data_IF_066770953111
#
_entry.id   IF_066770953111
#
_cell.length_a   1.000
_cell.length_b   1.000
_cell.length_c   1.000
_cell.angle_alpha   90.00
_cell.angle_beta   90.00
_cell.angle_gamma   90.00
#
_symmetry.space_group_name_H-M   'P 1'
#
loop_
_entity.id
_entity.type
_entity.pdbx_description
1 polymer ?
#
# COMPACT_ATOMS: atom_id res chain seq x y z
N UNK A 1 33.62 -23.25 40.00
CA UNK A 1 32.29 -23.50 39.09
C UNK A 1 32.23 -21.78 38.85
N UNK A 2 32.60 -21.51 37.47
CA UNK A 2 31.94 -20.43 36.45
C UNK A 2 30.54 -20.28 36.54
N UNK A 3 30.34 -19.49 36.73
CA UNK A 3 28.41 -19.11 36.57
C UNK A 3 29.25 -17.94 35.44
N UNK A 4 28.35 -18.41 34.27
CA UNK A 4 27.93 -17.24 32.84
C UNK A 4 26.69 -16.70 33.49
N UNK A 5 26.80 -15.24 33.40
CA UNK A 5 25.99 -14.27 33.33
C UNK A 5 25.15 -14.66 32.36
N UNK A 6 23.83 -14.43 32.85
CA UNK A 6 22.60 -14.58 31.73
C UNK A 6 22.80 -13.24 31.28
N UNK A 7 22.37 -13.73 29.37
CA UNK A 7 22.23 -12.23 28.43
C UNK A 7 20.83 -12.10 28.65
N UNK A 8 20.59 -11.00 29.23
CA UNK A 8 19.75 -10.07 29.10
C UNK A 8 19.08 -9.82 27.83
N UNK A 9 17.92 -10.29 27.07
CA UNK A 9 17.13 -10.37 25.88
C UNK A 9 17.08 -9.07 25.46
N UNK A 10 18.19 -8.58 24.61
CA UNK A 10 18.76 -7.43 24.28
C UNK A 10 16.69 -6.92 23.58
N UNK A 11 16.29 -5.89 24.13
CA UNK A 11 15.20 -4.85 23.41
C UNK A 11 15.34 -4.60 22.14
N UNK A 12 14.55 -5.47 21.47
CA UNK A 12 14.54 -4.94 19.71
C UNK A 12 13.95 -3.72 19.73
N UNK A 13 14.92 -2.65 19.91
CA UNK A 13 14.47 -1.32 19.08
C UNK A 13 13.42 -1.94 18.17
N UNK A 14 12.14 -1.75 18.10
CA UNK A 14 10.78 -1.45 17.29
C UNK A 14 11.70 -0.22 16.61
N UNK A 15 11.48 0.08 15.40
CA UNK A 15 11.54 1.20 14.84
C UNK A 15 10.18 1.39 15.26
N UNK A 16 9.59 3.12 15.66
CA UNK A 16 8.27 3.36 16.08
C UNK A 16 7.84 3.75 14.34
N UNK A 17 7.52 2.84 13.90
CA UNK A 17 6.35 3.40 12.89
C UNK A 17 5.12 3.08 13.42
N UNK A 18 4.39 4.26 13.55
CA UNK A 18 3.06 3.74 13.55
C UNK A 18 2.14 4.11 12.06
N UNK A 19 0.98 2.95 11.90
CA UNK A 19 0.26 2.87 11.14
C UNK A 19 -1.12 3.73 11.15
N UNK A 20 -1.25 4.26 10.40
CA UNK A 20 -2.82 5.07 11.39
C UNK A 20 -3.28 4.55 9.72
N UNK A 21 -4.70 5.37 10.05
CA UNK A 21 -5.93 5.65 8.44
C UNK A 21 -5.13 6.80 8.09
N UNK A 22 -5.45 6.80 7.00
CA UNK A 22 -4.98 8.10 5.84
C UNK A 22 -6.44 8.81 6.17
N UNK A 23 -5.92 10.52 6.25
CA UNK A 23 -6.94 11.61 6.36
C UNK A 23 -6.21 12.73 5.30
N UNK A 24 -7.18 13.62 4.94
CA UNK A 24 -7.30 14.78 4.62
C UNK A 24 -6.13 15.15 4.45
N UNK A 25 -5.33 15.72 5.90
CA UNK A 25 -4.44 16.21 5.89
C UNK A 25 -2.77 15.49 5.45
N UNK A 26 -2.80 14.36 5.27
CA UNK A 26 -2.09 13.44 4.90
C UNK A 26 -1.56 13.55 3.78
N UNK A 27 -3.02 14.38 2.39
CA UNK A 27 -2.64 14.16 1.12
C UNK A 27 -1.89 14.83 0.51
N UNK A 28 -1.06 16.24 0.85
CA UNK A 28 0.20 16.92 0.07
C UNK A 28 1.39 15.98 0.68
N UNK A 29 1.29 15.17 1.59
CA UNK A 29 2.84 14.87 1.88
C UNK A 29 2.59 13.60 1.42
N UNK A 30 1.14 12.93 0.95
CA UNK A 30 1.21 11.92 0.01
C UNK A 30 1.26 11.93 -1.68
N UNK A 31 0.72 13.15 -1.77
CA UNK A 31 1.38 13.21 -3.58
C UNK A 31 3.50 13.80 -3.27
N UNK A 32 3.69 14.29 -2.93
CA UNK A 32 4.88 14.51 -2.38
C UNK A 32 5.64 13.15 -2.42
N UNK A 33 5.57 12.10 -1.66
CA UNK A 33 5.87 10.75 -1.42
C UNK A 33 5.73 10.36 -2.84
N UNK A 34 4.74 10.59 -3.46
CA UNK A 34 4.13 9.77 -5.03
C UNK A 34 4.83 10.38 -6.01
N UNK A 35 4.79 11.37 -6.27
CA UNK A 35 6.01 11.73 -7.09
C UNK A 35 7.50 11.97 -7.23
N UNK A 36 7.71 11.39 -6.63
CA UNK A 36 9.45 11.29 -6.61
C UNK A 36 9.65 10.02 -7.03
N UNK A 37 8.25 8.96 -6.68
CA UNK A 37 8.55 7.50 -7.12
C UNK A 37 7.88 7.41 -8.79
N UNK A 38 7.22 8.32 -9.14
CA UNK A 38 6.02 8.22 -10.24
C UNK A 38 6.77 9.35 -11.13
N UNK A 39 7.55 10.28 -11.07
CA UNK A 39 8.19 11.65 -11.92
C UNK A 39 6.80 12.50 -12.08
N UNK A 40 5.57 12.23 -11.80
CA UNK A 40 4.66 13.22 -11.79
C UNK A 40 3.97 13.61 -10.29
N UNK A 41 3.44 14.78 -9.83
CA UNK A 41 2.48 15.00 -9.40
C UNK A 41 1.24 15.41 -9.52
N UNK A 42 0.37 14.51 -9.05
CA UNK A 42 -0.70 13.55 -9.10
C UNK A 42 -2.02 14.14 -8.46
N UNK A 43 -2.17 15.41 -7.36
CA UNK A 43 -3.28 15.86 -6.07
C UNK A 43 -4.41 15.00 -6.33
N UNK A 44 -4.81 15.08 -7.84
CA UNK A 44 -6.19 15.45 -8.42
C UNK A 44 -6.70 13.62 -8.15
N UNK A 45 -6.00 12.43 -8.69
CA UNK A 45 -5.71 11.26 -8.14
C UNK A 45 -5.87 10.83 -6.96
N UNK A 46 -5.00 11.33 -5.84
CA UNK A 46 -5.25 10.71 -4.73
C UNK A 46 -6.41 11.73 -3.91
N UNK A 47 -6.83 13.07 -4.13
CA UNK A 47 -8.17 13.37 -3.58
C UNK A 47 -9.16 12.36 -3.84
N UNK A 48 -9.11 12.17 -5.09
CA UNK A 48 -10.65 11.02 -5.69
C UNK A 48 -10.26 9.85 -5.12
N UNK A 49 -9.33 9.40 -4.60
CA UNK A 49 -9.00 7.71 -3.84
C UNK A 49 -9.42 8.41 -2.27
N UNK A 50 -9.24 9.27 -1.98
CA UNK A 50 -9.28 9.75 -1.05
C UNK A 50 -10.87 9.47 -0.31
N UNK A 51 -11.39 10.75 -1.33
CA UNK A 51 -12.89 10.99 -1.54
C UNK A 51 -13.73 9.72 -1.24
N UNK A 52 -13.49 8.57 -2.36
CA UNK A 52 -13.99 7.36 -2.64
C UNK A 52 -13.89 6.41 -1.39
N UNK A 53 -12.75 6.44 -0.81
CA UNK A 53 -12.84 6.04 0.94
C UNK A 53 -13.52 5.78 1.66
N UNK A 54 -13.74 7.66 1.35
CA UNK A 54 -14.99 8.63 2.70
C UNK A 54 -16.24 7.82 2.56
N UNK A 55 -16.55 7.59 1.25
CA UNK A 55 -17.82 7.43 0.50
C UNK A 55 -18.21 5.93 0.64
N UNK A 56 -17.71 5.03 0.43
CA UNK A 56 -17.75 3.83 0.85
C UNK A 56 -17.42 3.08 1.83
N UNK A 57 -17.81 3.83 2.83
CA UNK A 57 -17.53 3.26 4.22
C UNK A 57 -16.47 2.10 4.60
N UNK A 58 -15.52 2.17 3.49
CA UNK A 58 -14.71 1.21 3.49
C UNK A 58 -13.35 1.42 3.69
N UNK A 59 -13.43 2.28 5.12
CA UNK A 59 -12.05 3.27 5.09
C UNK A 59 -11.03 2.68 5.18
N UNK A 60 -11.05 1.72 5.81
CA UNK A 60 -9.77 0.90 6.62
C UNK A 60 -8.62 0.85 5.96
N UNK A 61 -8.61 0.55 4.33
CA UNK A 61 -7.92 0.34 3.88
C UNK A 61 -6.85 1.44 2.84
N UNK A 62 -6.85 2.51 3.34
CA UNK A 62 -5.66 3.77 3.25
C UNK A 62 -5.51 4.28 3.89
N UNK A 63 -3.86 3.64 3.87
CA UNK A 63 -2.74 4.06 5.45
C UNK A 63 -1.84 4.77 5.29
N UNK A 64 -1.24 5.44 6.39
CA UNK A 64 0.08 6.47 6.24
C UNK A 64 0.95 5.70 7.42
N UNK A 65 1.72 5.37 6.87
CA UNK A 65 2.96 4.93 7.85
C UNK A 65 3.87 6.44 8.56
N UNK A 66 3.91 6.64 9.83
CA UNK A 66 4.57 7.55 10.68
C UNK A 66 5.91 7.19 11.19
N UNK A 67 6.91 7.62 11.24
CA UNK A 67 8.18 7.66 11.78
C UNK A 67 8.68 9.03 12.42
N UNK A 68 8.86 8.79 13.34
CA UNK A 68 8.64 10.66 14.10
C UNK A 68 8.10 11.06 14.47
N UNK A 69 7.15 11.21 13.95
CA UNK A 69 5.60 12.04 14.10
C UNK A 69 5.62 12.60 12.61
N UNK A 70 6.57 11.81 11.72
CA UNK A 70 6.48 12.56 9.96
C UNK A 70 5.34 11.59 9.36
N UNK A 71 4.79 11.83 8.82
CA UNK A 71 4.54 10.72 7.03
C UNK A 71 5.35 10.84 6.86
N UNK A 72 5.82 8.76 6.88
CA UNK A 72 6.46 8.43 5.93
C UNK A 72 6.98 7.42 5.03
N UNK A 73 5.53 7.34 4.68
CA UNK A 73 5.05 6.54 3.82
C UNK A 73 3.38 6.13 3.80
N UNK A 74 3.01 5.63 2.78
CA UNK A 74 1.20 4.95 2.72
C UNK A 74 1.02 4.10 2.02
N UNK A 75 -0.46 3.96 1.74
CA UNK A 75 -0.57 2.74 0.83
C UNK A 75 -2.32 2.90 0.78
N UNK A 76 -2.55 2.53 -0.49
CA UNK A 76 -4.33 2.94 -0.62
C UNK A 76 -4.63 1.40 -1.26
N UNK A 77 -5.53 1.53 -1.22
CA UNK A 77 -6.32 0.28 -1.51
C UNK A 77 -8.10 0.09 -1.52
N UNK A 78 -8.47 -0.54 -2.20
CA UNK A 78 -9.88 -0.75 -2.85
C UNK A 78 -10.65 -1.52 -2.63
N UNK A 79 -11.64 -1.99 -2.55
CA UNK A 79 -12.59 -3.11 -2.28
C UNK A 79 -13.47 -3.47 -3.64
N UNK A 80 -13.68 -4.78 -3.94
CA UNK A 80 -14.04 -4.91 -5.44
C UNK A 80 -15.20 -6.20 -5.10
N UNK A 81 -16.22 -6.03 -5.33
CA UNK A 81 -17.12 -7.49 -5.02
C UNK A 81 -17.66 -7.57 -6.52
N UNK A 82 -17.72 -8.88 -6.75
CA UNK A 82 -18.03 -9.71 -7.68
C UNK A 82 -17.67 -9.21 -9.13
N UNK A 83 -16.11 -9.15 -9.26
CA UNK A 83 -15.56 -8.60 -10.34
C UNK A 83 -14.54 -9.76 -11.04
N UNK A 84 -14.53 -9.85 -12.27
CA UNK A 84 -14.29 -11.16 -13.03
C UNK A 84 -14.69 -12.53 -12.65
N UNK A 85 -16.21 -12.21 -12.61
CA UNK A 85 -17.02 -13.81 -12.15
C UNK A 85 -16.52 -14.39 -10.87
N UNK A 86 -15.70 -13.65 -9.86
CA UNK A 86 -15.48 -13.87 -8.42
C UNK A 86 -16.43 -13.63 -7.63
N UNK A 87 -17.01 -13.95 -6.63
CA UNK A 87 -18.13 -13.90 -5.72
C UNK A 87 -17.74 -13.14 -4.51
N UNK A 88 -15.85 -13.65 -3.79
CA UNK A 88 -15.80 -12.98 -2.98
C UNK A 88 -15.36 -11.85 -3.34
N UNK A 89 -14.88 -11.18 -1.92
CA UNK A 89 -14.71 -9.79 -1.92
C UNK A 89 -12.97 -9.82 -2.34
N UNK A 90 -12.42 -9.22 -2.57
CA UNK A 90 -11.03 -8.71 -3.31
C UNK A 90 -10.76 -7.31 -3.15
N UNK A 91 -9.30 -7.45 -2.52
CA UNK A 91 -8.67 -5.76 -2.66
C UNK A 91 -7.67 -5.62 -3.78
N UNK A 92 -8.14 -4.29 -3.88
CA UNK A 92 -6.72 -4.20 -5.33
C UNK A 92 -5.45 -2.95 -4.21
N UNK A 93 -4.52 -2.94 -4.09
CA UNK A 93 -3.60 -2.32 -3.92
C UNK A 93 -3.47 -1.43 -4.99
N UNK A 94 -3.55 -0.01 -5.26
CA UNK A 94 -3.79 1.01 -5.80
C UNK A 94 -2.52 1.40 -5.98
N UNK A 95 -1.87 2.14 -5.15
CA UNK A 95 -0.84 2.84 -4.45
C UNK A 95 0.07 2.29 -3.77
N UNK A 96 1.04 2.77 -3.47
CA UNK A 96 2.55 2.39 -2.51
C UNK A 96 3.32 3.32 -2.33
N UNK A 97 3.91 3.89 -1.15
CA UNK A 97 5.24 4.94 -1.63
C UNK A 97 5.71 4.74 -0.11
N UNK A 98 7.25 4.65 -0.02
CA UNK A 98 7.84 5.02 1.05
C UNK A 98 8.62 6.25 1.03
N UNK A 99 8.66 8.01 1.61
CA UNK A 99 9.70 8.43 1.53
C UNK A 99 11.58 7.98 1.58
N UNK A 100 11.29 8.93 0.66
CA UNK A 100 13.24 8.03 -0.02
C UNK A 100 14.28 7.98 1.31
N UNK A 101 14.28 9.09 2.24
CA UNK A 101 14.75 8.68 3.84
C UNK A 101 14.26 8.08 4.58
N UNK A 102 13.27 6.97 4.42
CA UNK A 102 12.84 5.92 5.25
C UNK A 102 12.63 4.81 4.37
N UNK A 103 13.70 5.14 3.43
CA UNK A 103 13.82 3.47 2.56
C UNK A 103 14.18 2.59 3.14
N UNK A 104 14.22 1.29 3.24
CA UNK A 104 14.85 0.61 3.74
C UNK A 104 14.74 0.26 5.95
N UNK A 105 13.76 0.57 5.91
CA UNK A 105 13.49 1.05 7.51
C UNK A 105 12.30 0.14 7.60
N UNK A 106 11.77 -0.20 7.05
CA UNK A 106 10.70 -1.46 7.02
C UNK A 106 9.23 -1.09 7.31
N UNK A 107 9.36 0.64 6.68
CA UNK A 107 7.76 1.38 6.77
C UNK A 107 6.83 0.65 5.35
N UNK A 108 6.95 -0.03 4.32
CA UNK A 108 6.43 -0.32 3.72
C UNK A 108 6.03 -1.57 4.11
N UNK A 109 6.50 -2.60 4.94
CA UNK A 109 6.08 -3.68 5.42
C UNK A 109 5.42 -3.49 6.16
N UNK A 110 5.33 -2.85 7.33
CA UNK A 110 4.48 -1.96 8.68
C UNK A 110 3.23 -1.86 7.66
N UNK A 111 3.12 -0.94 6.96
CA UNK A 111 2.03 -0.79 5.94
C UNK A 111 0.88 -1.84 5.49
N UNK A 112 1.79 -2.65 4.69
CA UNK A 112 1.24 -4.01 4.19
C UNK A 112 0.79 -5.41 5.19
N UNK A 113 1.53 -4.74 6.38
CA UNK A 113 1.22 -5.64 7.20
C UNK A 113 -0.27 -5.56 7.60
N UNK A 114 -0.69 -3.85 8.51
CA UNK A 114 -1.89 -3.22 8.62
C UNK A 114 -2.73 -3.47 7.77
N UNK A 115 -2.75 -3.19 6.55
CA UNK A 115 -3.60 -3.64 5.40
C UNK A 115 -3.82 -4.84 5.56
N UNK A 116 -3.28 -6.10 5.50
CA UNK A 116 -3.24 -7.60 5.64
C UNK A 116 -4.56 -7.79 6.80
N UNK A 117 -4.15 -7.25 7.73
CA UNK A 117 -4.84 -6.70 9.27
C UNK A 117 -5.82 -6.51 9.10
N UNK A 118 -6.39 -5.53 8.53
CA UNK A 118 -7.74 -4.47 8.43
C UNK A 118 -8.51 -5.49 7.44
N UNK A 119 -7.79 -5.65 5.89
CA UNK A 119 -8.47 -6.70 4.85
C UNK A 119 -8.99 -7.73 5.52
N UNK A 120 -8.18 -8.57 6.20
CA UNK A 120 -8.71 -10.08 7.18
C UNK A 120 -10.04 -9.81 7.99
N UNK A 121 -10.21 -8.60 8.53
CA UNK A 121 -10.99 -8.34 9.51
C UNK A 121 -12.41 -8.05 8.98
N UNK A 122 -12.23 -7.32 7.61
CA UNK A 122 -13.10 -7.40 6.10
C UNK A 122 -13.27 -8.75 5.65
N UNK A 123 -12.99 -9.66 5.98
CA UNK A 123 -12.69 -11.26 5.12
C UNK A 123 -12.74 -11.11 3.90
N UNK A 124 -11.89 -10.19 3.71
CA UNK A 124 -11.47 -9.88 2.12
C UNK A 124 -10.04 -11.64 2.20
N UNK A 125 -10.07 -12.11 0.86
CA UNK A 125 -9.02 -13.44 0.78
C UNK A 125 -7.94 -13.03 -0.32
N UNK A 126 -8.21 -12.16 -1.08
CA UNK A 126 -7.20 -12.12 -2.15
C UNK A 126 -7.09 -10.27 -2.11
N UNK A 127 -6.01 -10.22 -1.88
CA UNK A 127 -5.09 -8.91 -2.11
C UNK A 127 -4.08 -8.83 -3.38
N UNK A 128 -4.46 -8.18 -4.29
CA UNK A 128 -4.17 -7.64 -5.82
C UNK A 128 -3.32 -6.58 -6.09
N UNK A 129 -2.73 -6.04 -7.13
CA UNK A 129 -1.74 -5.34 -7.55
C UNK A 129 -1.38 -5.58 -8.46
N UNK A 130 -1.53 -4.37 -9.36
CA UNK A 130 -0.79 -4.02 -10.97
C UNK A 130 0.38 -3.62 -10.96
N UNK A 131 1.74 -4.25 -11.10
CA UNK A 131 3.36 -3.49 -11.14
C UNK A 131 3.36 -3.03 -12.40
N UNK A 132 3.76 -2.36 -12.83
CA UNK A 132 5.02 -2.41 -14.71
C UNK A 132 6.01 -3.75 -14.64
N UNK A 133 6.11 -3.97 -15.69
CA UNK A 133 6.65 -5.20 -15.63
C UNK A 133 8.50 -4.91 -15.57
N UNK A 134 8.62 -3.85 -15.74
CA UNK A 134 10.11 -3.15 -15.52
C UNK A 134 10.35 -2.04 -14.05
N UNK A 135 9.84 -2.42 -13.55
CA UNK A 135 9.85 -1.77 -12.20
C UNK A 135 10.25 -3.12 -10.65
N UNK A 136 11.66 -3.04 -11.78
CA UNK A 136 12.05 -4.41 -10.63
C UNK A 136 12.48 -4.56 -8.90
N UNK A 137 12.49 -3.26 -8.47
CA UNK A 137 12.67 -2.86 -7.35
C UNK A 137 11.35 -2.70 -6.55
N UNK A 138 9.77 -2.55 -7.31
CA UNK A 138 8.93 -2.84 -6.40
C UNK A 138 8.14 -4.64 -6.82
N UNK A 139 9.10 -4.99 -8.22
CA UNK A 139 8.52 -6.15 -8.13
C UNK A 139 9.61 -7.40 -6.73
N UNK A 140 10.51 -6.89 -6.61
CA UNK A 140 11.32 -7.53 -5.44
C UNK A 140 10.79 -6.99 -4.05
N UNK A 141 10.43 -6.01 -3.98
CA UNK A 141 9.14 -5.57 -3.01
C UNK A 141 8.46 -6.63 -2.26
N UNK A 142 7.53 -6.34 -3.63
CA UNK A 142 5.98 -7.99 -3.29
C UNK A 142 6.56 -9.16 -3.63
N UNK A 143 7.41 -9.66 -3.88
CA UNK A 143 7.85 -10.88 -4.15
C UNK A 143 8.26 -11.01 -2.14
N UNK A 144 9.16 -10.48 -1.78
CA UNK A 144 9.53 -10.27 -0.84
C UNK A 144 8.48 -10.62 0.02
N UNK A 145 7.30 -9.40 0.14
CA UNK A 145 5.95 -9.64 1.04
C UNK A 145 5.27 -10.74 0.44
N UNK A 146 5.27 -11.37 -0.34
CA UNK A 146 4.69 -13.20 -0.68
C UNK A 146 3.73 -12.94 -1.57
N UNK A 147 3.92 -11.89 -2.38
CA UNK A 147 2.93 -11.88 -3.89
C UNK A 147 3.62 -12.63 -4.80
N UNK A 148 2.48 -13.45 -5.36
CA UNK A 148 2.70 -14.08 -6.57
C UNK A 148 2.19 -13.60 -7.96
N UNK A 149 3.27 -13.87 -9.27
CA UNK A 149 2.36 -13.59 -10.47
C UNK A 149 0.79 -14.43 -10.65
N UNK A 150 -0.36 -13.48 -10.74
CA UNK A 150 -1.59 -14.26 -11.19
C UNK A 150 -1.37 -14.77 -12.68
N UNK A 151 -2.34 -15.68 -12.34
CA UNK A 151 -2.66 -16.10 -13.65
C UNK A 151 -3.71 -15.72 -14.70
N UNK A 152 -2.97 -14.18 -14.82
CA UNK A 152 -4.05 -13.00 -15.90
C UNK A 152 -3.64 -12.04 -16.53
N UNK A 153 -3.35 -12.06 -17.43
CA UNK A 153 -3.38 -10.70 -18.47
C UNK A 153 -3.95 -9.62 -18.45
N UNK A 154 -3.02 -8.26 -17.90
CA UNK A 154 -3.71 -7.00 -18.29
C UNK A 154 -3.61 -6.78 -19.81
N UNK A 155 -4.77 -6.66 -20.34
CA UNK A 155 -5.12 -5.98 -21.53
C UNK A 155 -5.70 -4.85 -21.64
N UNK A 156 -4.95 -3.56 -22.67
CA UNK A 156 -5.37 -2.56 -22.94
C UNK A 156 -5.78 -2.24 -24.48
N UNK A 157 -6.87 -1.44 -24.49
CA UNK A 157 -7.46 -1.00 -25.92
C UNK A 157 -7.36 0.37 -25.84
N UNK A 158 -6.76 1.05 -26.83
CA UNK A 158 -6.53 2.63 -27.36
C UNK A 158 -8.18 2.83 -27.65
N UNK A 159 -9.02 3.92 -26.83
CA UNK A 159 -10.20 4.44 -27.33
C UNK A 159 -9.80 6.00 -28.08
N UNK A 160 -10.47 5.96 -29.38
CA UNK A 160 -10.76 7.00 -29.74
C UNK A 160 -12.12 7.91 -29.68
N UNK A 161 -12.05 8.83 -28.57
CA UNK A 161 -13.25 9.41 -27.66
C UNK A 161 -14.32 10.14 -29.31
N UNK A 162 -13.24 10.87 -29.92
CA UNK A 162 -13.90 11.21 -31.69
C UNK A 162 -15.03 10.29 -32.61
N UNK A 163 -14.42 9.25 -32.21
CA UNK A 163 -15.16 7.99 -32.79
C UNK A 163 -16.43 7.52 -32.41
N UNK A 164 -17.84 8.14 -32.87
CA UNK A 164 -18.96 7.28 -32.58
C UNK A 164 -19.35 6.24 -33.95
N UNK A 165 -19.60 5.06 -33.99
CA UNK A 165 -20.04 4.42 -34.42
C UNK A 165 -21.90 3.96 -33.92
#
# INVERSE_FOLDING_TARGET
MSTKPLEEPGILETDSTLVRLMNERDLETVVAIDAVASGRRRPRYFQLMLERAVKQAALQVSLVAEVEGRVAGFVIASLYYGEYGVSEPTASLDAIGVHKANRGRHVGKALLRQLRLNLSALRVTTLRTEVSWDDFDLLAFFKKEGFTPAHRLCLDCALDPTRFE
#
